data_IF_318367718123
#
_entry.id   IF_318367718123
#
_cell.length_a   1.000
_cell.length_b   1.000
_cell.length_c   1.000
_cell.angle_alpha   90.00
_cell.angle_beta   90.00
_cell.angle_gamma   90.00
#
_symmetry.space_group_name_H-M   'P 1'
#
loop_
_entity.id
_entity.type
_entity.pdbx_description
1 polymer ?
#
# COMPACT_ATOMS: atom_id res chain seq x y z
N UNK A 1 25.73 12.98 0.75
CA UNK A 1 24.94 13.86 -0.28
C UNK A 1 23.52 12.32 -0.82
N UNK A 2 22.75 12.62 -0.54
CA UNK A 2 21.06 12.06 -0.78
C UNK A 2 21.39 12.14 -2.70
N UNK A 3 21.56 11.06 -3.02
CA UNK A 3 21.57 11.09 -4.98
C UNK A 3 20.07 11.45 -5.04
N UNK A 4 19.85 12.15 -5.66
CA UNK A 4 18.55 12.85 -6.51
C UNK A 4 17.83 11.77 -7.01
N UNK A 5 16.68 11.56 -6.23
CA UNK A 5 15.78 10.66 -6.59
C UNK A 5 15.15 11.33 -7.88
N UNK A 6 14.82 11.08 -9.25
CA UNK A 6 13.93 11.25 -10.50
C UNK A 6 12.82 10.55 -10.80
N UNK A 7 12.64 9.49 -9.88
CA UNK A 7 11.32 8.50 -10.62
C UNK A 7 10.37 9.18 -9.40
N UNK A 8 8.99 8.15 -9.40
CA UNK A 8 7.76 8.21 -8.89
C UNK A 8 7.32 7.76 -7.72
N UNK A 9 7.46 7.54 -6.49
CA UNK A 9 6.75 6.36 -5.71
C UNK A 9 5.12 6.68 -5.49
N UNK A 10 4.62 6.09 -5.84
CA UNK A 10 2.94 5.96 -5.68
C UNK A 10 2.28 4.61 -5.12
N UNK A 11 2.22 5.23 -4.23
CA UNK A 11 1.09 3.93 -3.41
C UNK A 11 -0.18 3.66 -3.24
N UNK A 12 -0.61 2.59 -3.43
CA UNK A 12 -2.34 2.21 -2.91
C UNK A 12 -2.55 1.46 -1.57
N UNK A 13 -3.44 2.57 -1.35
CA UNK A 13 -3.58 1.45 0.13
C UNK A 13 -5.17 1.75 0.73
N UNK A 14 -5.89 0.85 1.56
CA UNK A 14 -7.08 0.39 1.75
C UNK A 14 -7.06 -0.61 2.15
N UNK A 15 -8.24 -1.13 2.90
CA UNK A 15 -8.75 -2.68 3.35
C UNK A 15 -8.49 -3.59 2.45
N UNK A 16 -8.94 -5.12 2.93
CA UNK A 16 -8.39 -6.06 2.27
C UNK A 16 -9.86 -5.98 1.27
N UNK A 17 -9.88 -6.25 0.28
CA UNK A 17 -11.21 -6.45 -0.60
C UNK A 17 -11.77 -5.32 -1.46
N UNK A 18 -10.73 -3.89 -1.05
CA UNK A 18 -10.93 -2.86 -1.87
C UNK A 18 -10.78 -2.23 -3.26
N UNK A 19 -10.15 -3.63 -3.69
CA UNK A 19 -9.68 -3.92 -5.40
C UNK A 19 -8.46 -3.22 -5.60
N UNK A 20 -7.49 -3.09 -4.91
CA UNK A 20 -6.00 -2.28 -4.92
C UNK A 20 -5.59 -2.99 -6.55
N UNK A 21 -5.45 -4.68 -6.77
CA UNK A 21 -5.09 -5.16 -7.76
C UNK A 21 -5.49 -4.79 -8.80
N UNK A 22 -6.78 -5.19 -8.93
CA UNK A 22 -7.24 -4.60 -9.67
C UNK A 22 -7.32 -3.17 -10.50
N UNK A 23 -7.09 -2.30 -9.48
CA UNK A 23 -7.07 -1.12 -9.87
C UNK A 23 -5.69 -0.76 -10.52
N UNK A 24 -4.80 -1.06 -9.86
CA UNK A 24 -3.13 -1.31 -10.25
C UNK A 24 -3.26 -1.94 -11.90
N UNK A 25 -3.74 -3.31 -11.87
CA UNK A 25 -3.62 -3.48 -13.27
C UNK A 25 -4.62 -2.53 -14.42
N UNK A 26 -5.59 -2.02 -13.89
CA UNK A 26 -6.47 -1.09 -14.85
C UNK A 26 -5.20 0.49 -15.37
N UNK A 27 -4.94 0.49 -14.02
CA UNK A 27 -3.69 1.59 -14.20
C UNK A 27 -2.62 1.71 -14.92
N UNK A 28 -1.80 -0.03 -15.02
CA UNK A 28 -0.56 -0.34 -15.89
C UNK A 28 -1.16 -0.74 -17.20
N UNK A 29 -2.50 -1.35 -17.65
CA UNK A 29 -3.10 -1.20 -18.66
C UNK A 29 -3.00 0.16 -19.50
N UNK A 30 -3.31 1.17 -18.61
CA UNK A 30 -3.64 2.51 -19.70
C UNK A 30 -1.55 2.88 -19.77
N UNK A 31 -1.20 3.04 -19.12
CA UNK A 31 -0.11 3.37 -19.07
C UNK A 31 0.70 2.52 -20.01
N UNK A 32 0.85 1.27 -20.38
CA UNK A 32 1.20 0.31 -21.90
C UNK A 32 0.32 0.95 -22.71
N UNK A 33 -0.61 1.60 -22.91
CA UNK A 33 -1.43 1.75 -23.98
C UNK A 33 -0.79 3.41 -25.02
N UNK A 34 -0.20 3.92 -23.47
CA UNK A 34 0.91 5.27 -23.83
C UNK A 34 1.75 4.82 -23.91
N UNK A 35 2.81 3.69 -24.18
CA UNK A 35 4.06 3.77 -24.45
C UNK A 35 4.76 3.39 -23.00
N UNK A 36 4.37 3.50 -22.00
CA UNK A 36 5.56 3.38 -20.80
C UNK A 36 5.63 2.24 -20.25
N UNK A 37 5.70 1.14 -21.14
CA UNK A 37 5.96 -0.34 -20.37
C UNK A 37 7.40 -0.50 -19.75
N UNK A 38 8.38 0.24 -19.98
CA UNK A 38 9.55 0.32 -19.69
C UNK A 38 9.82 1.29 -18.66
N UNK A 39 9.54 2.46 -18.19
CA UNK A 39 9.17 3.20 -17.37
C UNK A 39 8.51 3.28 -16.36
N UNK A 40 8.03 2.05 -16.09
CA UNK A 40 6.87 1.41 -14.30
C UNK A 40 7.18 0.01 -13.62
N UNK A 41 7.46 0.32 -12.79
CA UNK A 41 7.87 -1.52 -11.98
C UNK A 41 6.17 -1.48 -11.14
N UNK A 42 5.72 -2.73 -11.07
CA UNK A 42 4.58 -2.90 -9.88
C UNK A 42 5.55 -3.77 -8.42
N UNK A 43 5.21 -3.29 -7.78
CA UNK A 43 5.63 -4.18 -6.35
C UNK A 43 4.66 -4.16 -5.21
N UNK A 44 4.57 -4.72 -4.16
CA UNK A 44 3.90 -4.74 -3.03
C UNK A 44 4.71 -4.77 -1.45
N UNK A 45 3.61 -4.49 -0.80
CA UNK A 45 4.40 -5.05 0.65
C UNK A 45 3.53 -5.43 1.57
N UNK A 46 3.32 -6.34 2.83
CA UNK A 46 5.46 -6.82 2.51
C UNK A 46 5.51 -7.99 1.31
N UNK A 47 6.74 -7.57 0.63
CA UNK A 47 7.45 -8.64 -0.17
C UNK A 47 8.21 -7.78 -1.33
N UNK A 48 8.26 -8.19 -2.26
CA UNK A 48 8.48 -7.92 -3.73
C UNK A 48 10.36 -7.93 -3.48
N UNK A 49 10.65 -9.19 -2.75
CA UNK A 49 11.80 -9.55 -2.78
C UNK A 49 12.41 -10.73 -2.56
N UNK A 50 13.54 -11.76 -2.53
CA UNK A 50 13.48 -12.99 -1.89
C UNK A 50 13.54 -12.77 -0.37
N UNK A 51 14.45 -11.77 0.34
CA UNK A 51 14.18 -11.62 1.74
C UNK A 51 12.97 -10.94 2.29
N UNK A 52 12.21 -10.04 1.74
CA UNK A 52 10.69 -9.38 2.34
C UNK A 52 9.82 -10.60 2.02
N UNK A 53 9.66 -11.56 0.59
CA UNK A 53 8.66 -12.78 1.20
C UNK A 53 9.08 -13.86 2.22
N UNK A 54 10.11 -13.84 2.29
CA UNK A 54 10.66 -14.75 3.53
C UNK A 54 10.13 -14.50 4.77
N UNK A 55 9.97 -12.56 4.80
CA UNK A 55 9.34 -12.12 6.11
C UNK A 55 7.89 -12.30 5.82
N UNK A 56 7.44 -11.60 4.70
CA UNK A 56 6.18 -12.18 4.11
C UNK A 56 5.42 -13.16 5.04
N UNK A 57 6.36 -14.25 4.82
CA UNK A 57 6.06 -15.73 5.09
C UNK A 57 5.73 -15.66 6.42
N UNK A 58 6.11 -15.23 7.32
CA UNK A 58 6.23 -15.51 8.91
C UNK A 58 5.05 -14.16 9.06
N UNK A 59 4.86 -13.31 8.77
CA UNK A 59 3.94 -12.39 8.76
C UNK A 59 2.45 -12.87 8.25
N UNK A 60 2.10 -13.37 7.79
CA UNK A 60 0.89 -13.61 7.23
C UNK A 60 0.45 -15.34 7.30
N UNK A 61 1.29 -16.14 7.70
CA UNK A 61 0.98 -17.64 8.23
C UNK A 61 0.38 -17.82 9.03
N UNK A 62 -0.89 -18.66 9.40
CA UNK A 62 -1.52 -19.18 10.49
C UNK A 62 -0.73 -19.72 11.26
N UNK A 63 0.60 -20.40 10.93
CA UNK A 63 1.50 -21.04 12.20
C UNK A 63 1.86 -20.04 13.20
N UNK A 64 1.81 -18.74 12.94
CA UNK A 64 2.57 -17.95 13.90
C UNK A 64 1.61 -16.60 14.29
N UNK A 65 0.30 -17.56 14.89
CA UNK A 65 -0.93 -17.17 15.53
C UNK A 65 -0.49 -16.43 16.84
N UNK A 66 -0.89 -15.21 17.47
CA UNK A 66 -0.20 -14.64 18.56
C UNK A 66 1.25 -14.22 18.58
N UNK A 67 2.00 -13.60 17.59
CA UNK A 67 2.81 -13.20 17.47
C UNK A 67 2.83 -11.78 18.31
N UNK A 68 3.41 -11.19 18.74
CA UNK A 68 3.65 -10.25 19.48
C UNK A 68 3.39 -8.57 18.95
N UNK A 69 2.49 -8.02 18.91
CA UNK A 69 1.87 -6.73 18.07
C UNK A 69 3.09 -5.66 17.92
N UNK A 70 4.35 -5.44 18.91
CA UNK A 70 5.55 -4.77 18.38
C UNK A 70 6.25 -5.50 17.52
N UNK A 71 6.34 -7.24 17.48
CA UNK A 71 7.33 -8.00 16.25
C UNK A 71 6.63 -7.85 15.25
N UNK A 72 5.27 -7.80 15.09
CA UNK A 72 4.57 -7.80 13.67
C UNK A 72 5.18 -6.65 13.09
N UNK A 73 5.27 -4.94 14.11
CA UNK A 73 5.64 -3.89 13.34
C UNK A 73 7.22 -3.87 12.74
N UNK A 74 8.06 -4.37 13.82
CA UNK A 74 9.05 -4.48 13.57
C UNK A 74 9.82 -5.43 12.53
N UNK A 75 9.07 -6.45 12.24
CA UNK A 75 9.02 -7.43 10.55
C UNK A 75 8.56 -6.86 9.80
N UNK A 76 7.35 -6.17 9.50
CA UNK A 76 7.13 -5.34 8.55
C UNK A 76 8.05 -4.21 7.93
N UNK A 77 8.55 -3.61 8.99
CA UNK A 77 9.69 -2.43 9.14
C UNK A 77 11.06 -3.07 8.42
N UNK A 78 11.11 -4.12 8.84
CA UNK A 78 12.73 -5.11 8.02
C UNK A 78 12.12 -5.60 6.69
N UNK A 79 10.76 -5.86 6.42
CA UNK A 79 10.51 -6.85 5.16
C UNK A 79 10.64 -5.09 3.96
N UNK A 80 10.07 -3.84 4.43
CA UNK A 80 9.80 -2.71 3.66
C UNK A 80 10.99 -2.01 3.51
N UNK A 81 12.18 -2.00 4.66
CA UNK A 81 13.78 -1.58 4.44
C UNK A 81 14.64 -2.42 3.16
N UNK A 82 14.04 -3.82 3.57
CA UNK A 82 15.04 -4.38 2.43
C UNK A 82 14.38 -4.24 0.79
N UNK A 83 13.04 -4.17 0.40
CA UNK A 83 12.27 -3.93 -0.40
C UNK A 83 12.85 -2.36 -0.74
N UNK A 84 12.99 -1.80 -0.15
CA UNK A 84 13.07 0.04 -0.76
C UNK A 84 14.58 -0.09 -1.21
N UNK A 85 15.51 -1.12 -0.22
CA UNK A 85 17.01 -0.89 -1.04
C UNK A 85 17.16 -1.74 -2.44
N UNK A 86 16.73 -2.65 -2.41
CA UNK A 86 16.60 -3.83 -3.53
C UNK A 86 15.87 -3.75 -4.65
N UNK A 87 14.47 -2.63 -4.51
CA UNK A 87 13.46 -2.77 -5.65
C UNK A 87 13.22 -1.28 -6.01
N UNK A 88 12.61 -0.64 -4.73
CA UNK A 88 12.22 0.89 -4.83
C UNK A 88 13.12 1.78 -5.08
N UNK A 89 14.25 1.86 -4.71
CA UNK A 89 15.42 3.11 -4.40
C UNK A 89 15.99 2.82 -6.19
N UNK A 90 16.00 1.45 -6.85
CA UNK A 90 17.19 1.44 -7.32
C UNK A 90 16.08 1.80 -8.74
N UNK A 91 14.78 1.62 -9.06
CA UNK A 91 13.46 1.95 -9.80
C UNK A 91 13.71 3.22 -10.14
N UNK A 92 13.60 4.35 -8.63
CA UNK A 92 13.45 5.26 -8.53
C UNK A 92 14.52 6.25 -9.05
N UNK A 93 16.17 5.50 -8.73
CA UNK A 93 16.98 6.40 -9.40
C UNK A 93 17.35 6.07 -10.95
N UNK A 94 16.28 5.20 -11.69
CA UNK A 94 16.28 5.03 -12.95
C UNK A 94 15.19 5.93 -13.36
N UNK A 95 14.76 6.82 -12.58
CA UNK A 95 13.86 7.25 -13.63
C UNK A 95 12.31 6.40 -13.07
N UNK A 96 12.25 5.81 -12.68
CA UNK A 96 11.15 4.91 -13.04
C UNK A 96 9.45 5.03 -12.09
N UNK A 97 8.51 4.94 -12.42
CA UNK A 97 7.45 4.95 -11.87
C UNK A 97 7.40 3.96 -10.70
N UNK A 98 7.10 3.43 -9.41
CA UNK A 98 7.17 2.46 -8.76
C UNK A 98 5.77 2.69 -8.52
N UNK A 99 4.74 1.57 -8.55
CA UNK A 99 3.32 1.01 -8.13
C UNK A 99 3.87 0.51 -7.36
N UNK A 100 3.19 0.91 -5.48
CA UNK A 100 3.60 -0.12 -4.88
C UNK A 100 1.91 -0.14 -4.11
N UNK A 101 2.05 -1.85 -4.11
CA UNK A 101 0.39 -2.16 -2.93
C UNK A 101 1.18 -2.18 -1.68
N UNK A 102 0.01 -1.25 -0.91
CA UNK A 102 0.85 -1.15 0.20
C UNK A 102 2.53 -0.54 0.71
N UNK A 103 2.07 0.35 1.27
CA UNK A 103 3.49 1.32 2.16
C UNK A 103 3.33 1.92 3.59
N UNK A 104 3.87 2.50 4.02
CA UNK A 104 3.73 2.98 5.51
C UNK A 104 2.43 3.40 6.27
N UNK A 105 1.91 4.09 5.38
CA UNK A 105 -0.14 3.91 5.96
C UNK A 105 -0.12 3.10 6.46
N UNK A 106 -0.18 1.74 5.63
CA UNK A 106 -0.49 0.71 6.43
C UNK A 106 -0.70 0.35 7.15
N UNK A 107 1.21 0.27 7.81
CA UNK A 107 1.58 -0.29 8.68
C UNK A 107 1.14 0.98 10.38
N UNK A 108 0.87 2.04 9.80
CA UNK A 108 0.61 3.10 10.53
C UNK A 108 -1.17 2.63 10.99
N UNK A 109 -1.80 2.45 9.98
CA UNK A 109 -3.59 2.16 10.30
C UNK A 109 -3.34 0.61 10.89
N UNK A 110 -3.04 -0.45 10.38
CA UNK A 110 -3.00 -1.98 10.83
C UNK A 110 -2.35 -1.79 12.20
N UNK A 111 -1.17 -1.68 12.55
CA UNK A 111 -0.60 -1.87 13.30
C UNK A 111 -0.45 -0.83 14.82
N UNK A 112 -0.04 0.02 14.27
CA UNK A 112 -0.57 1.88 14.85
C UNK A 112 -2.02 1.30 15.28
N UNK A 113 -2.90 1.71 15.16
CA UNK A 113 -4.31 1.54 15.58
C UNK A 113 -5.02 -0.19 15.62
N UNK A 114 -4.99 -0.78 14.44
CA UNK A 114 -5.74 -1.96 14.19
C UNK A 114 -4.98 -2.77 15.54
N UNK A 115 -3.84 -3.11 15.82
CA UNK A 115 -2.74 -3.84 16.72
C UNK A 115 -2.63 -3.17 18.00
N UNK A 116 -3.06 -1.63 18.11
CA UNK A 116 -2.75 -0.27 19.61
C UNK A 116 -2.09 -0.16 19.66
N UNK A 117 -0.43 -0.47 19.08
CA UNK A 117 0.50 -0.14 19.80
C UNK A 117 1.03 1.32 19.23
N UNK A 118 -0.04 2.58 18.82
CA UNK A 118 -0.10 3.36 18.75
C UNK A 118 0.66 4.20 17.20
N UNK A 119 0.38 5.22 16.83
CA UNK A 119 0.74 5.47 15.23
C UNK A 119 2.40 5.99 15.93
N UNK A 120 2.80 7.14 16.64
CA UNK A 120 4.24 7.92 17.04
C UNK A 120 5.12 6.61 16.98
N UNK A 121 5.35 5.25 17.85
CA UNK A 121 5.79 4.60 18.12
C UNK A 121 5.95 3.68 16.52
N UNK A 122 4.84 3.52 15.50
CA UNK A 122 4.81 2.94 14.46
C UNK A 122 5.52 3.74 13.53
N UNK A 123 5.12 5.34 13.56
CA UNK A 123 5.92 5.75 12.60
C UNK A 123 7.22 5.63 12.63
N UNK A 124 7.69 6.12 14.31
CA UNK A 124 9.79 6.26 14.21
C UNK A 124 10.09 5.33 13.62
N UNK A 125 9.70 3.78 14.03
CA UNK A 125 10.16 2.45 13.15
C UNK A 125 10.26 2.62 11.85
N UNK A 126 9.14 3.34 11.12
CA UNK A 126 8.95 3.09 9.64
C UNK A 126 9.73 4.57 9.14
N UNK A 127 9.47 5.44 9.92
CA UNK A 127 10.95 6.58 9.31
C UNK A 127 12.38 5.92 9.38
N UNK A 128 12.25 5.43 10.28
CA UNK A 128 14.01 4.59 10.34
C UNK A 128 14.61 4.05 9.58
N UNK A 129 13.24 2.99 8.86
CA UNK A 129 13.55 2.04 8.06
C UNK A 129 13.50 2.75 6.50
N UNK A 130 12.75 3.55 6.26
CA UNK A 130 12.34 4.08 4.99
C UNK A 130 13.63 5.22 4.42
N UNK A 131 14.16 5.68 5.92
CA UNK A 131 14.85 6.95 5.53
C UNK A 131 14.47 8.63 5.20
N UNK A 132 12.89 8.47 6.19
CA UNK A 132 11.88 9.10 5.85
C UNK A 132 11.52 9.64 4.17
N UNK A 133 11.40 8.48 3.00
CA UNK A 133 10.97 8.20 2.30
C UNK A 133 9.70 8.11 2.06
N UNK A 134 9.31 9.13 1.67
CA UNK A 134 7.72 10.07 1.28
C UNK A 134 7.44 9.12 -0.28
N UNK A 135 6.09 8.72 -0.18
CA UNK A 135 5.10 8.59 -1.86
C UNK A 135 5.22 9.76 -2.17
N UNK A 136 5.06 10.00 -3.38
CA UNK A 136 4.60 11.45 -4.11
C UNK A 136 3.14 11.37 -4.11
N UNK A 137 2.43 9.98 -4.63
CA UNK A 137 1.14 10.26 -4.13
C UNK A 137 0.62 9.08 -3.38
N UNK A 138 -0.32 8.77 -2.50
CA UNK A 138 -0.76 7.64 -2.43
C UNK A 138 -2.63 7.81 -2.64
N UNK A 139 -3.17 6.80 -2.93
CA UNK A 139 -4.50 6.32 -3.61
C UNK A 139 -4.81 5.65 -1.95
N UNK A 140 -5.87 6.34 -1.14
CA UNK A 140 -6.20 5.29 -0.55
C UNK A 140 -7.60 4.19 -0.78
N UNK A 141 -7.97 3.46 -1.04
CA UNK A 141 -9.36 2.85 -1.82
C UNK A 141 -10.09 2.60 -0.56
N UNK A 142 -11.43 3.19 -0.59
CA UNK A 142 -11.98 3.66 0.63
C UNK A 142 -13.21 3.05 0.09
N UNK A 143 -13.17 1.71 0.49
CA UNK A 143 -14.21 1.27 0.53
C UNK A 143 -15.49 0.26 2.02
N UNK A 144 -16.79 0.35 2.08
CA UNK A 144 -16.91 -0.28 2.80
C UNK A 144 -16.73 -1.59 3.62
N UNK A 145 -16.56 -1.21 5.07
CA UNK A 145 -15.72 -2.93 5.41
C UNK A 145 -16.61 -4.13 5.22
N UNK A 146 -17.82 -4.13 5.18
CA UNK A 146 -18.82 -4.90 4.76
C UNK A 146 -18.75 -5.66 3.55
N UNK A 147 -19.03 -4.65 2.36
CA UNK A 147 -18.58 -4.89 1.07
C UNK A 147 -17.03 -5.42 0.87
N UNK A 148 -16.12 -4.79 1.20
CA UNK A 148 -15.03 -5.21 1.52
C UNK A 148 -14.88 -6.71 2.02
N UNK A 149 -15.10 -7.36 2.87
CA UNK A 149 -15.47 -8.76 3.65
C UNK A 149 -16.10 -9.72 2.60
N UNK A 150 -17.61 -9.31 2.06
CA UNK A 150 -17.95 -9.99 1.35
C UNK A 150 -17.33 -10.06 0.01
N UNK A 151 -16.69 -9.31 -0.62
CA UNK A 151 -15.70 -9.03 -1.86
C UNK A 151 -14.87 -10.85 -1.61
N UNK A 152 -13.92 -10.55 -0.28
CA UNK A 152 -12.58 -11.66 -0.39
C UNK A 152 -13.62 -12.78 0.32
N UNK A 153 -14.48 -12.75 0.98
CA UNK A 153 -15.38 -14.29 0.70
C UNK A 153 -16.07 -14.98 -0.22
N UNK A 154 -15.73 -14.24 -1.12
CA UNK A 154 -16.39 -14.32 -2.26
C UNK A 154 -15.44 -15.40 -3.65
N UNK A 155 -14.02 -14.66 -3.29
CA UNK A 155 -12.80 -14.56 -4.05
C UNK A 155 -11.94 -14.89 -3.53
N UNK A 156 -11.71 -15.61 -2.45
CA UNK A 156 -11.04 -15.70 -1.85
C UNK A 156 -11.17 -17.27 -1.06
N UNK A 157 -11.44 -18.62 -1.85
CA UNK A 157 -12.05 -19.78 -1.00
C UNK A 157 -10.60 -20.40 -0.75
N UNK A 158 -9.26 -20.02 -1.56
CA UNK A 158 -8.22 -20.87 -1.41
C UNK A 158 -6.62 -20.35 0.18
N UNK A 159 -7.14 -18.93 -0.19
CA UNK A 159 -6.00 -18.32 0.86
C UNK A 159 -6.40 -17.76 1.85
N UNK A 160 -6.75 -18.15 3.15
CA UNK A 160 -6.99 -17.68 4.26
C UNK A 160 -5.49 -17.12 4.81
N UNK A 161 -5.56 -15.83 5.36
CA UNK A 161 -4.35 -15.58 5.92
C UNK A 161 -4.87 -14.94 6.82
N UNK A 162 -3.43 -15.13 8.51
CA UNK A 162 -3.87 -14.54 9.44
C UNK A 162 -4.39 -13.03 9.88
N UNK A 163 -4.36 -12.32 8.39
CA UNK A 163 -5.16 -10.84 8.77
C UNK A 163 -6.81 -11.06 8.57
N UNK A 164 -6.89 -12.17 7.44
CA UNK A 164 -8.57 -12.33 7.24
C UNK A 164 -9.71 -13.00 8.41
N UNK A 165 -8.90 -13.44 9.44
CA UNK A 165 -9.67 -13.77 10.61
C UNK A 165 -10.43 -12.55 11.71
N UNK A 166 -10.02 -11.12 11.01
CA UNK A 166 -10.05 -10.25 12.01
C UNK A 166 -11.61 -9.65 12.07
N UNK A 167 -12.41 -9.30 12.74
CA UNK A 167 -13.82 -8.82 12.94
C UNK A 167 -14.04 -8.02 12.47
N UNK A 168 -15.03 -7.48 12.03
CA UNK A 168 -15.92 -5.96 11.56
C UNK A 168 -15.14 -4.74 11.81
N UNK A 169 -15.77 -4.65 12.90
CA UNK A 169 -15.37 -3.45 14.07
C UNK A 169 -13.43 -3.31 13.85
N UNK A 170 -12.52 -3.80 13.31
CA UNK A 170 -11.01 -3.91 13.21
C UNK A 170 -11.06 -3.47 12.06
N UNK A 171 -11.80 -3.61 10.79
CA UNK A 171 -11.97 -3.11 9.52
C UNK A 171 -12.61 -1.60 9.75
N UNK A 172 -13.59 -1.19 10.49
CA UNK A 172 -14.40 -0.07 10.41
C UNK A 172 -13.10 0.68 11.15
N UNK A 173 -12.65 0.22 12.36
CA UNK A 173 -11.18 1.28 12.83
C UNK A 173 -9.98 1.60 12.14
N UNK A 174 -9.25 0.48 10.70
CA UNK A 174 -8.83 0.36 9.88
C UNK A 174 -9.14 1.80 8.83
N UNK A 175 -10.24 1.97 8.35
CA UNK A 175 -11.03 2.57 7.58
C UNK A 175 -10.83 4.25 7.95
N UNK A 176 -11.30 4.36 9.04
CA UNK A 176 -11.38 5.31 10.13
C UNK A 176 -10.02 6.18 10.21
N UNK A 177 -9.14 5.55 10.62
CA UNK A 177 -7.63 5.91 10.49
C UNK A 177 -7.34 6.56 8.89
N UNK A 178 -7.49 5.18 8.17
CA UNK A 178 -7.12 5.80 6.80
C UNK A 178 -7.64 7.23 6.31
N UNK A 179 -8.61 7.50 6.86
CA UNK A 179 -9.78 8.63 6.55
C UNK A 179 -9.26 9.92 6.99
N UNK A 180 -8.39 9.53 8.42
CA UNK A 180 -7.89 10.33 9.36
C UNK A 180 -6.67 10.70 8.10
N UNK A 181 -5.70 10.06 7.95
CA UNK A 181 -4.33 10.46 7.60
C UNK A 181 -4.90 11.24 6.20
N UNK A 182 -5.61 10.57 5.35
CA UNK A 182 -6.26 11.65 4.35
C UNK A 182 -6.55 12.83 4.12
N UNK A 183 -6.94 13.14 5.72
CA UNK A 183 -7.81 14.74 6.12
C UNK A 183 -6.04 15.22 6.23
N UNK A 184 -5.31 14.45 7.18
CA UNK A 184 -3.78 15.03 7.71
C UNK A 184 -2.97 15.98 6.23
N UNK A 185 -2.90 15.03 5.26
CA UNK A 185 -1.79 15.12 3.96
C UNK A 185 -2.81 15.19 2.97
N UNK A 186 -4.01 15.92 2.36
CA UNK A 186 -5.08 15.89 1.24
C UNK A 186 -3.82 15.98 -0.11
N UNK A 187 -2.87 16.49 0.00
CA UNK A 187 -2.18 17.02 -1.15
C UNK A 187 -1.51 15.77 -1.50
N UNK A 188 -0.88 14.52 -0.78
CA UNK A 188 -0.03 13.51 -0.84
C UNK A 188 -1.16 12.41 -1.39
N UNK A 189 -2.09 12.05 0.09
CA UNK A 189 -3.31 11.08 0.21
C UNK A 189 -4.23 11.66 -0.46
N UNK A 190 -4.54 10.46 -1.47
CA UNK A 190 -6.07 11.15 -2.01
C UNK A 190 -7.49 9.48 -1.63
N UNK A 191 -8.25 10.15 -1.08
CA UNK A 191 -9.27 8.78 -1.17
C UNK A 191 -10.12 8.98 -2.18
N UNK A 192 -10.02 7.91 -2.56
CA UNK A 192 -10.96 7.15 -4.20
C UNK A 192 -12.25 6.17 -3.40
N UNK A 193 -13.46 6.67 -4.19
CA UNK A 193 -14.55 6.35 -3.34
C UNK A 193 -14.56 4.57 -4.05
N UNK A 194 -14.43 3.28 -3.38
CA UNK A 194 -14.09 2.01 -3.68
C UNK A 194 -15.36 1.34 -3.94
N UNK A 195 -16.38 1.62 -3.66
CA UNK A 195 -18.05 0.80 -3.51
C UNK A 195 -18.62 0.87 -5.05
N UNK A 196 -18.47 2.14 -5.69
CA UNK A 196 -18.29 2.45 -6.99
C UNK A 196 -18.17 0.93 -8.03
N UNK A 197 -18.51 0.91 -8.98
CA UNK A 197 -18.03 -0.19 -10.57
C UNK A 197 -16.56 0.13 -10.57
N UNK A 198 -15.93 -0.84 -10.99
CA UNK A 198 -14.46 -0.92 -11.32
C UNK A 198 -14.07 0.11 -12.07
N UNK A 199 -14.97 -0.13 -13.14
CA UNK A 199 -14.35 0.86 -14.33
C UNK A 199 -14.78 2.59 -13.66
N UNK A 200 -15.13 2.88 -13.06
CA UNK A 200 -15.53 4.04 -12.62
C UNK A 200 -14.09 4.39 -11.46
N UNK A 201 -14.05 3.52 -10.22
CA UNK A 201 -12.90 3.44 -9.86
C UNK A 201 -11.14 3.72 -10.64
N UNK A 202 -11.01 2.83 -11.61
CA UNK A 202 -9.85 2.98 -12.40
C UNK A 202 -10.13 3.91 -13.28
N UNK A 203 -11.44 4.92 -13.56
CA UNK A 203 -11.38 6.29 -14.13
C UNK A 203 -11.19 7.47 -13.34
N UNK A 204 -11.04 7.40 -11.81
CA UNK A 204 -11.10 8.25 -11.25
C UNK A 204 -9.68 8.33 -10.71
N UNK A 205 -9.22 6.96 -10.27
CA UNK A 205 -7.48 7.17 -10.24
C UNK A 205 -6.49 7.35 -10.91
N UNK A 206 -7.07 7.08 -12.29
CA UNK A 206 -6.05 7.46 -13.70
C UNK A 206 -6.57 9.32 -13.35
N UNK A 207 -7.53 9.88 -13.90
CA UNK A 207 -7.32 11.20 -13.53
C UNK A 207 -6.64 11.65 -12.82
N UNK A 208 -6.67 11.19 -11.05
CA UNK A 208 -5.46 11.88 -10.20
C UNK A 208 -4.17 11.55 -10.99
N UNK A 209 -4.22 10.53 -11.02
CA UNK A 209 -2.01 9.93 -11.72
C UNK A 209 -1.91 10.68 -12.90
N UNK A 210 -2.86 11.09 -13.91
CA UNK A 210 -2.23 11.43 -15.22
C UNK A 210 -2.33 13.36 -14.87
N UNK A 211 -3.16 13.94 -13.81
CA UNK A 211 -2.75 14.97 -13.85
C UNK A 211 -1.40 15.46 -12.51
N UNK A 212 -1.15 14.29 -11.54
CA UNK A 212 -0.20 14.65 -10.12
C UNK A 212 1.21 13.46 -10.57
N UNK A 213 1.30 12.84 -11.83
CA UNK A 213 2.24 12.14 -11.90
C UNK A 213 2.72 12.36 -13.42
N UNK A 214 1.83 11.96 -14.43
CA UNK A 214 2.51 12.45 -15.79
C UNK A 214 2.66 14.14 -16.17
N UNK A 215 1.52 14.79 -15.65
CA UNK A 215 1.83 16.20 -16.46
C UNK A 215 3.31 16.83 -15.52
N UNK A 216 3.64 16.45 -14.51
CA UNK A 216 5.23 16.54 -13.72
C UNK A 216 6.00 15.79 -14.70
N UNK A 217 6.02 15.30 -15.27
CA UNK A 217 7.18 14.32 -16.09
C UNK A 217 7.26 14.91 -17.60
N UNK A 218 6.60 15.98 -17.82
CA UNK A 218 6.76 16.96 -19.34
C UNK A 218 7.02 18.21 -18.94
#
# INVERSE_FOLDING_TARGET
>A
MVEKVTGFLVTFEGTDGSGKTSVINGLTEQLEQLGYQDRYIVTREPGGNKISEAIRHILLDEEYEGMDPKTEVLLYAAARRQHLVQTVLPALKAGKIVLCDRYVESSLVYQGVGRKVGIEPVLAINNFATDELKPNLTFVLDIDPEVGLKRIANNRLDEVNRMDKERLEFYQAIRRAYLKLVAKEPHRLVAIDANQELAQVQSDVWRVFESKILATNN
#
